data_IF_228469798187
#
_entry.id   IF_228469798187
#
_cell.length_a   1.000
_cell.length_b   1.000
_cell.length_c   1.000
_cell.angle_alpha   90.00
_cell.angle_beta   90.00
_cell.angle_gamma   90.00
#
_symmetry.space_group_name_H-M   'P 1'
#
loop_
_entity.id
_entity.type
_entity.pdbx_description
1 polymer ?
#
# COMPACT_ATOMS: atom_id res chain seq x y z
N UNK A 1 2.49 -8.70 15.33
CA UNK A 1 1.13 -8.89 14.99
C UNK A 1 0.26 -9.71 16.73
N UNK A 2 0.45 -11.21 16.86
CA UNK A 2 0.00 -11.54 17.54
C UNK A 2 0.53 -11.11 19.39
N UNK A 3 1.50 -10.26 19.44
CA UNK A 3 1.62 -9.35 20.56
C UNK A 3 1.00 -8.05 20.44
N UNK A 4 -0.18 -7.84 19.46
CA UNK A 4 -1.26 -6.84 19.40
C UNK A 4 -2.54 -7.19 19.11
N UNK A 5 -2.75 -8.42 19.84
CA UNK A 5 -4.14 -8.86 19.92
C UNK A 5 -4.33 -10.26 18.51
N UNK A 6 -3.93 -10.20 17.60
CA UNK A 6 -3.87 -10.89 16.71
C UNK A 6 -4.21 -12.25 16.60
N UNK A 7 -5.79 -13.08 16.81
CA UNK A 7 -5.70 -14.55 17.13
C UNK A 7 -4.98 -15.19 16.31
N UNK A 8 -5.69 -15.68 15.02
CA UNK A 8 -5.46 -15.78 14.07
C UNK A 8 -4.30 -15.29 12.76
N UNK A 9 -3.06 -15.96 12.07
CA UNK A 9 -2.03 -15.16 11.43
C UNK A 9 -1.89 -16.26 10.03
N UNK A 10 -1.91 -16.08 8.78
CA UNK A 10 -2.01 -16.80 7.71
C UNK A 10 -1.10 -16.57 6.69
N UNK A 11 0.01 -16.78 6.35
CA UNK A 11 1.10 -15.86 5.67
C UNK A 11 0.80 -16.84 4.69
N UNK A 12 0.41 -16.80 2.92
CA UNK A 12 0.18 -16.97 1.74
C UNK A 12 1.20 -16.24 0.99
N UNK A 13 1.82 -16.85 -0.71
CA UNK A 13 2.25 -16.34 -1.90
C UNK A 13 1.18 -16.06 -2.50
N UNK A 14 1.31 -14.98 -2.62
CA UNK A 14 0.10 -14.21 -3.82
C UNK A 14 -0.29 -15.18 -4.64
N UNK A 15 0.56 -16.20 -5.80
CA UNK A 15 -0.04 -17.02 -6.50
C UNK A 15 -1.46 -18.10 -5.71
N UNK A 16 -1.56 -18.06 -4.56
CA UNK A 16 -2.53 -18.75 -4.18
C UNK A 16 -3.79 -17.97 -4.02
N UNK A 17 -3.85 -16.66 -3.97
CA UNK A 17 -4.91 -15.55 -4.47
C UNK A 17 -5.39 -15.50 -5.64
N UNK A 18 -4.07 -15.52 -6.73
CA UNK A 18 -4.22 -15.65 -8.32
C UNK A 18 -4.96 -16.72 -8.63
N UNK A 19 -5.03 -18.15 -7.95
CA UNK A 19 -5.52 -19.54 -8.84
C UNK A 19 -6.71 -19.13 -7.74
N UNK A 20 -7.42 -18.71 -7.23
CA UNK A 20 -8.65 -18.54 -6.46
C UNK A 20 -8.33 -19.82 -5.27
N UNK A 21 -7.07 -20.41 -4.70
CA UNK A 21 -6.86 -21.31 -3.84
C UNK A 21 -7.01 -20.74 -2.27
N UNK A 22 -6.82 -19.71 -2.31
CA UNK A 22 -7.13 -18.46 -1.09
C UNK A 22 -7.64 -17.68 -1.42
N UNK A 23 -8.78 -17.20 -0.22
CA UNK A 23 -9.60 -16.12 -0.20
C UNK A 23 -9.35 -15.25 0.86
N UNK A 24 -9.38 -14.15 0.61
CA UNK A 24 -9.13 -12.90 1.65
C UNK A 24 -10.42 -12.48 2.55
N UNK A 25 -12.25 -13.10 1.71
CA UNK A 25 -13.00 -12.28 2.98
C UNK A 25 -12.81 -13.77 3.87
N UNK A 26 -12.46 -12.95 4.98
CA UNK A 26 -12.53 -14.02 5.98
C UNK A 26 -11.24 -13.52 7.26
N UNK A 27 -10.69 -12.89 6.71
CA UNK A 27 -9.77 -11.67 7.17
C UNK A 27 -10.08 -10.66 7.52
N UNK A 28 -9.85 -9.94 8.80
CA UNK A 28 -10.14 -8.68 9.22
C UNK A 28 -8.96 -7.85 8.45
N UNK A 29 -8.33 -8.25 8.46
CA UNK A 29 -7.00 -7.19 8.36
C UNK A 29 -6.09 -8.22 6.87
N UNK A 30 -6.02 -7.88 5.56
CA UNK A 30 -5.24 -8.41 4.79
C UNK A 30 -3.68 -7.22 4.82
N UNK A 31 -2.68 -7.59 4.91
CA UNK A 31 -1.45 -6.85 4.85
C UNK A 31 -0.63 -7.47 3.56
N UNK A 32 -0.48 -6.92 2.49
CA UNK A 32 0.06 -7.51 1.16
C UNK A 32 1.17 -6.49 0.57
N UNK A 33 2.00 -7.49 0.72
CA UNK A 33 3.81 -6.98 0.82
C UNK A 33 3.98 -7.38 -0.84
N UNK A 34 4.38 -6.20 -1.77
CA UNK A 34 4.72 -6.55 -2.91
C UNK A 34 6.40 -7.08 -3.37
N UNK A 35 6.94 -6.02 -2.49
CA UNK A 35 8.29 -6.34 -1.92
C UNK A 35 9.11 -4.98 -3.18
N UNK A 36 10.38 -5.64 -3.84
CA UNK A 36 11.12 -4.58 -4.90
C UNK A 36 10.78 -4.93 -6.29
N UNK A 37 9.62 -4.72 -6.52
CA UNK A 37 9.50 -4.79 -7.98
C UNK A 37 10.01 -3.57 -9.15
N UNK A 38 10.18 -4.20 -10.05
CA UNK A 38 10.69 -3.30 -10.79
C UNK A 38 9.62 -3.03 -12.05
N UNK A 39 9.73 -2.04 -12.69
CA UNK A 39 8.75 -1.12 -13.81
C UNK A 39 8.29 -2.53 -15.02
N UNK A 40 9.19 -2.86 -14.95
CA UNK A 40 9.00 -4.38 -16.06
C UNK A 40 8.36 -5.40 -15.35
N UNK A 41 7.77 -5.64 -14.08
CA UNK A 41 7.17 -6.48 -13.33
C UNK A 41 5.29 -6.22 -13.76
N UNK A 42 4.65 -7.01 -13.72
CA UNK A 42 3.31 -6.49 -13.72
C UNK A 42 3.28 -6.64 -12.00
N UNK A 43 2.74 -5.67 -11.33
CA UNK A 43 2.38 -5.51 -9.61
C UNK A 43 1.67 -6.61 -9.04
N UNK A 44 0.22 -6.26 -9.80
CA UNK A 44 -0.79 -6.98 -9.77
C UNK A 44 -1.49 -7.39 -10.96
N UNK A 45 -1.79 -8.91 -10.55
CA UNK A 45 -2.40 -9.07 -11.74
C UNK A 45 -4.00 -8.83 -11.71
N UNK A 46 -5.09 -9.76 -13.42
CA UNK A 46 -6.07 -9.14 -13.11
C UNK A 46 -6.98 -9.87 -11.56
N UNK A 47 -6.62 -10.85 -11.74
CA UNK A 47 -7.16 -11.64 -10.55
C UNK A 47 -7.15 -11.08 -8.82
N UNK A 48 -5.40 -10.86 -8.93
CA UNK A 48 -5.71 -10.12 -7.37
C UNK A 48 -6.25 -9.06 -7.17
N UNK A 49 -6.06 -8.14 -8.18
CA UNK A 49 -6.96 -6.88 -8.64
C UNK A 49 -8.71 -7.24 -8.15
N UNK A 50 -8.87 -8.40 -8.65
CA UNK A 50 -10.12 -8.75 -8.39
C UNK A 50 -10.53 -9.10 -6.91
N UNK A 51 -10.02 -9.83 -6.68
CA UNK A 51 -9.77 -10.57 -5.39
C UNK A 51 -9.62 -9.07 -4.19
N UNK A 52 -9.11 -8.29 -4.12
CA UNK A 52 -8.85 -6.92 -3.71
C UNK A 52 -9.82 -6.50 -3.74
N UNK A 53 -10.25 -6.00 -4.92
CA UNK A 53 -11.65 -5.27 -5.50
C UNK A 53 -12.55 -6.14 -4.68
N UNK A 54 -13.41 -7.55 -4.38
CA UNK A 54 -14.05 -7.95 -3.68
C UNK A 54 -13.75 -7.76 -1.86
N UNK A 55 -12.42 -8.21 -1.70
CA UNK A 55 -12.30 -8.07 -0.09
C UNK A 55 -12.97 -6.77 0.15
N UNK A 56 -12.37 -5.36 -0.51
CA UNK A 56 -12.87 -4.15 -0.37
C UNK A 56 -14.19 -3.95 -0.05
N UNK A 57 -14.68 -4.15 -0.93
CA UNK A 57 -16.23 -4.09 -0.89
C UNK A 57 -17.01 -4.50 -0.12
N UNK A 58 -16.91 -5.57 0.70
CA UNK A 58 -17.18 -6.84 1.67
C UNK A 58 -17.05 -5.56 2.79
N UNK A 59 -16.27 -4.60 3.21
CA UNK A 59 -15.96 -3.79 4.59
C UNK A 59 -14.89 -4.66 4.54
N UNK A 60 -13.55 -5.00 3.73
CA UNK A 60 -12.15 -5.65 4.43
C UNK A 60 -11.23 -3.99 4.42
N UNK A 61 -9.87 -4.63 5.47
CA UNK A 61 -9.28 -3.97 5.47
C UNK A 61 -8.01 -4.20 5.01
N UNK A 62 -7.09 -2.98 4.35
CA UNK A 62 -5.79 -3.24 3.47
C UNK A 62 -4.51 -2.31 3.88
N UNK A 63 -3.58 -3.21 4.29
CA UNK A 63 -2.29 -2.59 4.32
C UNK A 63 -1.41 -3.25 2.90
N UNK A 64 -1.25 -2.44 1.76
CA UNK A 64 -0.58 -2.26 0.18
C UNK A 64 1.02 -1.98 1.07
N UNK A 65 1.71 -2.37 0.36
CA UNK A 65 3.18 -1.50 0.43
C UNK A 65 4.11 -1.91 -0.80
N UNK A 66 4.69 -1.63 -1.29
CA UNK A 66 6.14 -2.45 -2.91
C UNK A 66 6.49 -0.71 -3.32
N UNK A 67 7.52 -1.07 -4.18
CA UNK A 67 7.94 -0.26 -4.65
C UNK A 67 7.15 -0.71 -6.45
N UNK A 68 6.97 0.57 -6.52
CA UNK A 68 7.07 0.39 -8.59
C UNK A 68 5.34 0.04 -9.13
N UNK A 69 4.40 0.10 -7.42
CA UNK A 69 3.12 -0.10 -7.50
C UNK A 69 2.61 0.91 -8.39
N UNK A 70 2.64 2.54 -7.96
CA UNK A 70 2.07 3.56 -8.91
C UNK A 70 2.51 4.09 -9.87
N UNK A 71 3.45 3.53 -10.14
CA UNK A 71 4.24 3.56 -11.27
C UNK A 71 3.69 3.00 -12.48
N UNK A 72 3.55 1.51 -11.98
CA UNK A 72 2.58 0.69 -12.87
C UNK A 72 1.41 0.91 -12.87
N UNK A 73 0.75 0.94 -12.14
CA UNK A 73 -0.68 1.28 -12.35
C UNK A 73 -0.74 2.72 -12.22
N UNK A 74 -0.48 3.85 -12.31
CA UNK A 74 -0.81 5.17 -12.11
C UNK A 74 0.11 5.99 -13.26
N UNK A 75 1.16 5.83 -13.99
CA UNK A 75 1.83 6.72 -14.49
C UNK A 75 1.24 6.81 -15.65
N UNK A 76 1.13 8.29 -16.72
CA UNK A 76 0.80 8.05 -18.21
C UNK A 76 1.29 6.71 -19.01
N UNK A 77 0.72 6.42 -19.84
CA UNK A 77 0.34 4.76 -20.28
C UNK A 77 0.38 3.45 -19.90
N UNK A 78 0.13 3.85 -18.46
CA UNK A 78 -0.49 2.95 -17.87
C UNK A 78 -1.91 1.96 -18.36
N UNK A 79 -1.83 0.63 -18.11
CA UNK A 79 -3.00 0.38 -18.94
C UNK A 79 -4.63 0.66 -18.11
N UNK A 80 -5.62 1.17 -19.06
CA UNK A 80 -6.55 1.89 -18.56
C UNK A 80 -7.67 1.18 -17.86
N UNK A 81 -7.19 -0.05 -17.19
CA UNK A 81 -8.05 -1.01 -16.87
C UNK A 81 -7.62 -0.57 -15.05
N UNK A 82 -5.96 0.03 -15.01
CA UNK A 82 -5.39 -0.30 -13.86
C UNK A 82 -5.76 0.99 -12.94
N UNK A 83 -5.83 2.06 -13.76
CA UNK A 83 -5.90 3.20 -13.59
C UNK A 83 -7.67 3.35 -12.40
N UNK A 84 -8.89 2.78 -12.94
CA UNK A 84 -9.71 2.45 -11.64
C UNK A 84 -9.70 2.37 -10.37
N UNK A 85 -8.68 0.46 -11.15
CA UNK A 85 -8.29 -0.15 -9.65
C UNK A 85 -7.42 0.74 -8.15
N UNK A 86 -6.16 1.33 -8.79
CA UNK A 86 -5.34 1.93 -8.00
C UNK A 86 -6.57 3.86 -7.97
N UNK A 87 -6.92 4.47 -8.48
CA UNK A 87 -7.50 5.68 -7.82
C UNK A 87 -8.89 5.29 -6.76
N UNK A 88 -9.71 4.21 -7.45
CA UNK A 88 -10.83 3.99 -6.29
C UNK A 88 -10.71 3.29 -5.31
N UNK A 89 -9.68 2.21 -5.65
CA UNK A 89 -9.31 0.97 -4.24
C UNK A 89 -8.19 1.65 -3.48
N UNK A 90 -7.21 1.50 -4.33
CA UNK A 90 -5.40 2.27 -3.64
C UNK A 90 -5.65 3.69 -3.08
N UNK A 91 -6.90 4.17 -3.45
CA UNK A 91 -7.45 5.81 -3.43
C UNK A 91 -5.85 6.82 -3.77
N UNK A 92 -5.06 6.25 -4.14
CA UNK A 92 -3.91 6.97 -4.42
C UNK A 92 -3.92 8.09 -6.49
N UNK A 93 -2.82 8.56 -6.50
CA UNK A 93 -2.78 9.15 -8.19
C UNK A 93 -0.84 8.81 -7.88
N UNK A 94 -0.15 8.54 -8.98
CA UNK A 94 1.04 8.28 -9.17
C UNK A 94 1.67 9.82 -9.74
N UNK A 95 2.33 10.35 -8.93
CA UNK A 95 3.06 11.83 -8.87
C UNK A 95 4.19 11.73 -10.31
N UNK A 96 5.53 10.95 -9.28
CA UNK A 96 6.29 10.77 -9.85
C UNK A 96 7.24 9.14 -9.57
N UNK A 97 8.08 9.08 -9.90
CA UNK A 97 9.11 7.93 -9.59
C UNK A 97 9.91 8.79 -8.81
N UNK A 98 10.62 8.07 -7.96
CA UNK A 98 11.44 8.67 -6.99
C UNK A 98 12.98 8.28 -7.17
N UNK A 99 13.53 8.05 -5.48
CA UNK A 99 15.20 7.87 -5.61
C UNK A 99 15.25 7.47 -3.72
N UNK A 100 16.38 6.39 -3.80
CA UNK A 100 17.23 6.32 -2.81
C UNK A 100 16.78 7.84 -1.67
N UNK A 101 16.88 8.83 -2.54
CA UNK A 101 16.93 9.88 -0.99
C UNK A 101 15.50 10.55 -0.80
N UNK A 102 14.51 9.86 -0.83
CA UNK A 102 13.62 10.07 -0.49
C UNK A 102 12.83 9.61 1.05
N UNK A 103 13.80 8.61 2.03
CA UNK A 103 14.31 8.16 3.15
C UNK A 103 14.92 9.18 3.93
N UNK A 104 14.56 9.25 5.38
CA UNK A 104 13.03 8.60 5.93
C UNK A 104 11.79 8.85 5.38
N UNK A 105 11.02 8.32 5.30
CA UNK A 105 9.45 8.57 5.69
C UNK A 105 8.92 9.01 6.84
N UNK A 106 8.06 10.60 7.06
CA UNK A 106 7.71 10.68 7.92
C UNK A 106 6.18 10.61 8.53
N UNK A 107 5.51 10.38 9.64
CA UNK A 107 4.47 10.46 10.16
C UNK A 107 3.52 12.21 9.32
N UNK A 108 2.52 12.42 9.04
CA UNK A 108 1.98 13.59 8.70
C UNK A 108 1.25 13.73 10.39
N UNK A 109 1.35 15.32 10.08
CA UNK A 109 0.89 15.63 11.71
C UNK A 109 -0.86 15.53 11.73
N UNK A 110 -1.45 15.26 12.60
CA UNK A 110 -2.56 14.34 12.88
C UNK A 110 -3.21 13.57 12.29
N UNK A 111 -2.61 12.37 11.81
CA UNK A 111 -2.68 11.43 11.44
C UNK A 111 -2.43 10.19 12.26
N UNK A 112 -2.80 8.95 12.84
CA UNK A 112 -1.82 8.05 12.94
C UNK A 112 -0.67 7.36 13.04
N UNK A 113 -0.16 8.26 12.13
CA UNK A 113 1.16 8.00 12.43
C UNK A 113 2.42 9.08 12.70
N UNK A 114 1.47 10.16 13.29
CA UNK A 114 2.43 11.47 13.58
C UNK A 114 3.57 11.51 14.86
N UNK A 115 4.66 11.47 14.46
CA UNK A 115 5.65 11.01 15.54
C UNK A 115 6.58 10.08 14.14
N UNK A 116 5.65 9.38 14.16
CA UNK A 116 6.53 8.05 13.30
C UNK A 116 8.12 8.68 12.39
N UNK A 117 8.84 7.83 12.53
CA UNK A 117 10.22 8.23 11.01
C UNK A 117 10.53 6.73 10.96
N UNK A 118 9.86 6.61 9.95
CA UNK A 118 10.35 4.94 8.87
C UNK A 118 11.64 5.59 7.99
N UNK A 119 13.17 5.40 8.34
CA UNK A 119 13.60 4.88 7.55
C UNK A 119 13.85 3.71 6.61
N UNK A 120 13.73 3.68 5.39
CA UNK A 120 13.28 2.36 4.65
C UNK A 120 14.60 2.42 3.93
N UNK A 121 14.39 1.11 2.99
CA UNK A 121 15.88 0.47 2.05
C UNK A 121 17.01 0.67 2.90
N UNK A 122 16.72 -0.02 4.13
CA UNK A 122 17.84 -0.46 5.30
C UNK A 122 18.22 -1.94 5.29
N UNK A 123 16.75 -2.96 5.45
CA UNK A 123 16.93 -4.72 5.11
C UNK A 123 17.79 -4.35 3.62
N UNK A 124 17.09 -3.92 2.64
CA UNK A 124 17.94 -4.07 1.58
C UNK A 124 17.61 -2.22 0.61
N UNK A 125 18.27 -2.18 0.01
CA UNK A 125 18.27 -1.00 -0.77
C UNK A 125 17.08 -0.83 -1.72
N UNK A 126 16.53 0.18 -1.42
CA UNK A 126 14.86 1.13 -2.59
C UNK A 126 15.53 1.86 -2.97
N UNK A 127 15.42 1.94 -4.23
CA UNK A 127 16.18 2.68 -4.99
C UNK A 127 14.94 3.82 -5.42
N UNK A 128 13.66 3.31 -6.22
CA UNK A 128 12.66 3.76 -6.87
C UNK A 128 11.35 3.79 -6.03
N UNK A 129 11.39 4.28 -4.88
CA UNK A 129 9.96 4.35 -3.93
C UNK A 129 9.18 5.50 -4.55
N UNK A 130 7.92 5.15 -5.02
CA UNK A 130 6.77 5.85 -5.59
C UNK A 130 6.14 7.25 -4.57
N UNK A 131 6.43 8.25 -5.53
CA UNK A 131 5.48 9.15 -5.08
C UNK A 131 3.91 9.29 -5.04
N UNK A 132 3.42 9.45 -4.53
CA UNK A 132 2.25 9.68 -4.48
C UNK A 132 1.11 10.58 -4.19
N UNK A 133 -0.42 10.56 -4.42
CA UNK A 133 -0.68 11.93 -3.79
C UNK A 133 -2.34 10.93 -3.49
N UNK A 134 -3.28 11.51 -2.22
CA UNK A 134 -4.31 10.97 -2.18
C UNK A 134 -5.46 11.27 -2.78
N UNK A 135 -6.12 10.65 -3.25
CA UNK A 135 -7.35 10.49 -4.11
C UNK A 135 -9.22 9.95 -3.34
N UNK A 136 -9.83 10.34 -4.29
CA UNK A 136 -11.23 9.70 -3.32
C UNK A 136 -11.72 9.55 -1.75
N UNK A 137 -11.06 10.98 -1.08
CA UNK A 137 -11.14 10.92 0.10
C UNK A 137 -9.91 10.36 0.81
N UNK A 138 -9.18 10.20 0.29
CA UNK A 138 -8.01 9.64 1.23
C UNK A 138 -7.21 10.27 1.62
N UNK A 139 -6.53 10.68 2.54
CA UNK A 139 -5.59 11.53 3.52
C UNK A 139 -4.06 11.01 3.55
N UNK A 140 -3.11 11.88 3.45
CA UNK A 140 -1.64 11.42 3.81
C UNK A 140 -1.39 11.24 4.89
N UNK A 141 -0.75 9.84 5.03
CA UNK A 141 -0.44 9.62 6.37
C UNK A 141 1.55 9.56 6.62
N UNK A 142 1.98 9.60 5.72
CA UNK A 142 3.36 9.62 5.55
C UNK A 142 3.87 10.33 4.25
N UNK A 143 4.92 11.09 5.08
CA UNK A 143 5.61 12.61 4.10
C UNK A 143 6.72 12.17 3.32
N UNK A 144 7.73 11.92 2.45
CA UNK A 144 8.85 11.37 2.12
C UNK A 144 9.92 12.73 2.83
N UNK A 145 11.22 12.82 2.72
CA UNK A 145 12.30 13.41 3.50
C UNK A 145 12.52 14.48 2.27
N UNK A 146 12.23 14.45 0.91
CA UNK A 146 12.10 15.46 -0.33
C UNK A 146 10.32 15.81 -0.53
N UNK A 147 10.35 16.74 -0.03
CA UNK A 147 8.89 17.77 0.49
C UNK A 147 8.53 18.18 -1.20
N UNK A 148 7.24 18.28 -1.84
CA UNK A 148 6.21 17.83 -0.76
C UNK A 148 5.83 16.30 -1.03
N UNK A 149 7.40 15.57 -1.37
CA UNK A 149 6.33 14.60 -2.30
C UNK A 149 6.12 13.24 -0.98
N UNK A 150 5.05 12.25 -1.24
CA UNK A 150 4.12 11.83 -0.06
C UNK A 150 4.51 10.19 -0.30
N UNK A 151 4.67 9.37 1.19
CA UNK A 151 5.35 8.16 0.89
C UNK A 151 3.79 6.85 1.26
N UNK A 152 3.03 7.76 1.66
CA UNK A 152 1.64 6.68 2.27
C UNK A 152 0.58 8.04 2.61
N UNK A 153 -0.74 7.01 1.89
CA UNK A 153 -1.79 7.69 2.03
C UNK A 153 -2.55 6.28 2.93
N UNK A 154 -4.02 7.09 3.65
CA UNK A 154 -4.97 6.21 4.26
C UNK A 154 -6.72 7.16 3.58
N UNK A 155 -7.07 5.53 3.89
CA UNK A 155 -8.54 6.16 3.52
C UNK A 155 -9.60 4.93 4.47
N UNK A 156 -10.77 5.43 4.97
CA UNK A 156 -11.88 4.50 5.30
C UNK A 156 -12.96 5.06 5.47
N UNK A 157 -13.98 4.63 4.58
CA UNK A 157 -15.11 4.11 4.33
C UNK A 157 -15.76 3.03 3.29
N UNK A 158 -16.34 3.48 2.42
CA UNK A 158 -17.30 2.44 1.93
C UNK A 158 -16.71 2.47 0.40
N UNK A 159 -15.33 1.11 -0.46
CA UNK A 159 -15.18 0.97 -1.77
C UNK A 159 -16.43 0.60 -2.83
N UNK A 160 -16.59 1.73 -3.84
CA UNK A 160 -17.23 0.47 -5.08
C UNK A 160 -18.61 0.24 -5.00
N UNK A 161 -18.96 -0.29 -5.32
CA UNK A 161 -20.35 -0.62 -4.47
C UNK A 161 -20.88 -1.49 -3.19
N UNK A 162 -19.67 -1.22 -2.32
CA UNK A 162 -19.75 -2.13 -1.21
C UNK A 162 -20.99 -0.71 -0.46
N UNK A 163 -21.59 -1.08 0.79
CA UNK A 163 -22.31 -0.78 1.69
C UNK A 163 -21.67 -0.98 3.14
N UNK A 164 -20.51 -1.31 3.64
CA UNK A 164 -19.50 -1.57 4.77
C UNK A 164 -18.25 -0.76 4.91
N UNK A 165 -17.89 -0.37 5.55
CA UNK A 165 -16.78 0.41 6.00
C UNK A 165 -16.09 -0.52 6.27
N UNK A 166 -14.89 -0.55 4.61
CA UNK A 166 -13.52 -0.64 4.69
C UNK A 166 -12.39 0.76 4.90
N UNK A 167 -11.13 -0.19 5.01
CA UNK A 167 -9.98 0.67 5.11
C UNK A 167 -8.60 0.05 4.00
N UNK A 168 -7.83 1.26 3.62
CA UNK A 168 -6.79 1.40 3.16
C UNK A 168 -6.09 1.93 3.79
N UNK A 169 -4.22 1.37 3.57
CA UNK A 169 -3.32 2.31 3.65
C UNK A 169 -2.37 1.49 2.98
N UNK A 170 -1.73 2.65 2.06
CA UNK A 170 -0.94 2.14 0.89
C UNK A 170 0.25 2.87 0.98
N UNK A 171 1.34 2.27 0.90
CA UNK A 171 3.01 3.18 1.36
C UNK A 171 3.45 2.87 -0.34
N UNK A 172 3.87 3.80 -0.40
CA UNK A 172 4.94 3.84 -1.88
C UNK A 172 6.30 3.41 -1.75
N UNK A 173 6.64 2.23 -1.23
CA UNK A 173 8.08 1.56 -0.63
C UNK A 173 7.76 -0.08 -0.24
N UNK A 174 8.74 0.09 0.22
CA UNK A 174 8.14 -1.16 0.40
C UNK A 174 8.57 -1.16 2.33
N UNK A 175 7.30 -1.26 2.52
CA UNK A 175 7.58 -1.28 4.30
C UNK A 175 8.37 -2.54 4.79
N UNK A 176 8.50 -3.71 4.77
CA UNK A 176 9.59 -4.45 5.33
C UNK A 176 11.07 -4.26 4.66
N UNK A 177 11.78 -2.84 4.26
CA UNK A 177 12.72 -2.43 4.04
C UNK A 177 13.11 -1.22 5.18
N UNK A 178 11.86 -1.04 6.26
CA UNK A 178 12.22 0.10 6.84
C UNK A 178 12.87 -0.52 8.67
N UNK A 179 13.33 0.15 8.57
CA UNK A 179 13.85 -0.03 10.57
C UNK A 179 12.95 1.61 11.08
N UNK A 180 12.05 0.43 11.68
CA UNK A 180 11.66 1.78 13.17
C UNK A 180 12.49 2.20 14.07
N UNK A 181 12.67 3.55 13.91
CA UNK A 181 13.88 4.01 15.14
C UNK A 181 12.48 4.18 16.30
N UNK A 182 12.91 3.63 17.49
CA UNK A 182 12.34 4.01 18.53
C UNK A 182 11.52 3.27 19.11
N UNK A 183 11.25 2.50 18.34
CA UNK A 183 10.69 0.94 18.95
C UNK A 183 11.46 -0.23 19.43
N UNK A 184 11.66 -0.01 20.94
CA UNK A 184 12.15 -1.04 21.60
C UNK A 184 11.28 -2.25 21.78
N UNK A 185 11.16 -3.20 21.17
CA UNK A 185 10.89 -4.28 21.54
C UNK A 185 10.29 -4.58 22.56
#
# INVERSE_FOLDING_TARGET
LRERGAVEISTVANEKVEDGSFSLPGYDIVVWFVGDESSANIVFSPAEKAAITSYLNGGGKLLVSGSEIAYNLGRTGAAAIDLPFFNNYLKATYVNDGSSSYTPATGQAGSPFEGLTLPFGVVYPEDFPDAIAPTGGATTVLNYAVLPNQGGIAYTGTFGSGILPGAVIYLGFPLETAAAQGMSL
#
